data_IF_786918120918
#
_entry.id   IF_786918120918
#
_cell.length_a   1.000
_cell.length_b   1.000
_cell.length_c   1.000
_cell.angle_alpha   90.00
_cell.angle_beta   90.00
_cell.angle_gamma   90.00
#
_symmetry.space_group_name_H-M   'P 1'
#
loop_
_entity.id
_entity.type
_entity.pdbx_description
1 polymer ?
#
# COMPACT_ATOMS: atom_id res chain seq x y z
N UNK A 1 -25.12 38.72 13.85
CA UNK A 1 -25.85 38.19 12.62
C UNK A 1 -26.60 39.40 11.25
N UNK A 2 -26.05 40.69 12.01
CA UNK A 2 -26.75 41.49 11.12
C UNK A 2 -25.90 42.90 10.06
N UNK A 3 -24.82 42.40 9.94
CA UNK A 3 -24.24 43.61 9.04
C UNK A 3 -23.71 42.62 7.85
N UNK A 4 -23.37 41.82 7.74
CA UNK A 4 -22.54 41.06 6.57
C UNK A 4 -23.84 41.18 5.35
N UNK A 5 -24.83 41.30 5.46
CA UNK A 5 -25.60 40.82 4.53
C UNK A 5 -26.05 41.74 3.61
N UNK A 6 -25.70 43.45 4.04
CA UNK A 6 -25.85 44.49 2.59
C UNK A 6 -24.43 45.06 2.52
N UNK A 7 -22.91 44.76 2.92
CA UNK A 7 -21.97 45.34 2.50
C UNK A 7 -21.56 44.35 1.02
N UNK A 8 -22.08 42.88 1.54
CA UNK A 8 -21.80 41.69 0.41
C UNK A 8 -22.74 41.39 -0.56
N UNK A 9 -23.88 42.27 -0.19
CA UNK A 9 -24.73 42.40 -1.54
C UNK A 9 -24.13 43.03 -2.52
N UNK A 10 -23.48 44.03 -2.66
CA UNK A 10 -22.66 44.61 -4.10
C UNK A 10 -21.52 44.18 -4.12
N UNK A 11 -20.63 44.36 -3.27
CA UNK A 11 -19.31 43.22 -3.31
C UNK A 11 -19.26 42.14 -3.67
N UNK A 12 -20.12 41.08 -3.70
CA UNK A 12 -20.21 39.94 -3.82
C UNK A 12 -21.14 39.77 -4.94
N UNK A 13 -21.81 40.57 -5.61
CA UNK A 13 -22.52 40.68 -6.33
C UNK A 13 -21.81 40.57 -8.16
N UNK A 14 -20.82 41.87 -7.69
CA UNK A 14 -19.62 41.88 -8.50
C UNK A 14 -18.51 41.29 -8.76
N UNK A 15 -18.25 40.26 -7.61
CA UNK A 15 -17.40 39.08 -7.45
C UNK A 15 -18.24 37.53 -7.16
N UNK A 16 -19.35 37.51 -7.47
CA UNK A 16 -20.14 36.16 -7.14
C UNK A 16 -20.87 36.11 -7.98
N UNK A 17 -21.80 37.49 -8.26
CA UNK A 17 -22.72 37.27 -9.32
C UNK A 17 -22.85 37.84 -10.93
N UNK A 18 -21.30 38.67 -11.00
CA UNK A 18 -20.89 38.82 -12.08
C UNK A 18 -19.90 37.37 -12.48
N UNK A 19 -19.24 36.47 -11.70
CA UNK A 19 -18.80 35.18 -12.29
C UNK A 19 -20.16 34.54 -12.31
N UNK A 20 -21.08 34.92 -12.97
CA UNK A 20 -21.94 34.42 -14.19
C UNK A 20 -21.09 33.78 -15.24
N UNK A 21 -20.62 32.76 -15.10
CA UNK A 21 -20.15 31.92 -16.21
C UNK A 21 -20.05 32.91 -17.94
N UNK A 22 -21.25 33.48 -18.08
CA UNK A 22 -22.03 34.02 -19.01
C UNK A 22 -22.11 35.60 -18.98
N UNK A 23 -21.19 36.65 -18.02
CA UNK A 23 -21.61 37.79 -17.57
C UNK A 23 -20.79 38.79 -17.35
N UNK A 24 -20.06 39.25 -18.76
CA UNK A 24 -18.98 40.39 -18.83
C UNK A 24 -19.32 41.76 -18.11
N UNK A 25 -18.78 42.04 -17.12
CA UNK A 25 -19.44 43.73 -16.77
C UNK A 25 -17.97 44.46 -17.06
N UNK A 26 -18.09 45.64 -17.82
CA UNK A 26 -17.61 46.43 -18.13
C UNK A 26 -17.13 47.34 -16.71
N UNK A 27 -15.90 47.27 -16.14
CA UNK A 27 -14.78 47.74 -15.45
C UNK A 27 -13.86 49.08 -15.80
N UNK A 28 -13.88 50.42 -15.17
CA UNK A 28 -12.86 51.24 -15.56
C UNK A 28 -11.64 51.04 -15.00
N UNK A 29 -10.48 51.83 -15.32
CA UNK A 29 -8.94 51.68 -14.53
C UNK A 29 -9.49 51.83 -12.95
N UNK A 30 -9.98 53.27 -13.35
CA UNK A 30 -9.80 53.97 -12.05
C UNK A 30 -10.81 52.80 -10.87
N UNK A 31 -11.79 52.11 -11.26
CA UNK A 31 -13.24 51.90 -10.14
C UNK A 31 -12.31 50.08 -10.22
N UNK A 32 -11.05 49.49 -10.84
CA UNK A 32 -10.42 48.96 -10.53
C UNK A 32 -9.27 48.96 -9.72
N UNK A 33 -8.55 50.15 -9.16
CA UNK A 33 -7.66 50.63 -8.63
C UNK A 33 -8.53 51.23 -7.16
N UNK A 34 -9.82 51.42 -7.31
CA UNK A 34 -10.33 51.65 -5.79
C UNK A 34 -10.41 50.36 -5.42
N UNK A 35 -11.28 49.58 -5.98
CA UNK A 35 -11.40 48.20 -5.47
C UNK A 35 -10.41 47.33 -4.99
N UNK A 36 -9.11 47.38 -6.04
CA UNK A 36 -7.95 46.91 -5.60
C UNK A 36 -7.40 47.23 -4.20
N UNK A 37 -7.40 48.41 -3.86
CA UNK A 37 -6.82 49.45 -3.05
C UNK A 37 -7.88 48.82 -1.47
N UNK A 38 -9.15 48.50 -1.50
CA UNK A 38 -9.68 47.84 -0.89
C UNK A 38 -9.97 46.53 -0.83
N UNK A 39 -9.27 45.71 -1.54
CA UNK A 39 -9.36 43.76 -1.73
C UNK A 39 -7.94 43.92 -0.59
N UNK A 40 -6.76 44.69 -1.01
CA UNK A 40 -5.46 45.11 0.04
C UNK A 40 -5.47 45.01 1.48
N UNK A 41 -6.59 46.35 1.42
CA UNK A 41 -7.37 46.92 3.15
C UNK A 41 -7.82 45.45 3.72
N UNK A 42 -8.76 44.95 3.22
CA UNK A 42 -9.61 43.46 2.96
C UNK A 42 -8.62 42.52 3.37
N UNK A 43 -7.35 42.00 2.68
CA UNK A 43 -6.35 41.27 2.87
C UNK A 43 -5.67 41.32 4.01
N UNK A 44 -5.55 42.58 4.51
CA UNK A 44 -4.71 42.79 5.97
C UNK A 44 -6.02 42.39 6.97
N UNK A 45 -7.20 42.02 6.68
CA UNK A 45 -8.13 42.01 7.96
C UNK A 45 -8.58 40.66 7.58
N UNK A 46 -8.85 40.29 6.47
CA UNK A 46 -9.65 38.40 6.57
C UNK A 46 -8.96 37.85 5.35
N UNK A 47 -8.25 36.90 5.86
CA UNK A 47 -7.44 35.56 5.82
C UNK A 47 -8.35 34.75 3.76
N UNK A 48 -9.55 35.16 3.82
CA UNK A 48 -10.51 34.63 2.05
C UNK A 48 -10.10 35.03 1.33
N UNK A 49 -9.95 37.07 1.70
CA UNK A 49 -9.07 37.32 0.65
C UNK A 49 -7.41 37.67 0.02
N UNK A 50 -6.64 37.15 0.80
CA UNK A 50 -5.58 36.87 0.69
C UNK A 50 -5.30 35.37 0.52
N UNK A 51 -6.46 34.77 0.12
CA UNK A 51 -6.98 33.37 -0.73
C UNK A 51 -6.82 33.61 -2.48
N UNK A 52 -7.99 34.65 -2.42
CA UNK A 52 -8.27 35.27 -4.00
C UNK A 52 -6.98 35.51 -4.73
N UNK A 53 -6.18 36.06 -3.59
CA UNK A 53 -4.48 36.80 -4.34
C UNK A 53 -3.71 35.84 -4.29
N UNK A 54 -3.11 34.70 -3.57
CA UNK A 54 -2.67 33.64 -3.59
C UNK A 54 -3.07 32.61 -5.33
N UNK A 55 -4.19 32.38 -5.05
CA UNK A 55 -5.30 31.38 -6.47
C UNK A 55 -4.63 32.15 -8.04
N UNK A 56 -4.42 33.27 -8.00
CA UNK A 56 -3.98 34.36 -8.99
C UNK A 56 -2.05 34.50 -9.05
N UNK A 57 -1.54 34.04 -8.33
CA UNK A 57 0.14 33.79 -8.37
C UNK A 57 0.52 32.63 -8.79
N UNK A 58 -0.06 31.49 -9.13
CA UNK A 58 0.16 30.35 -9.40
C UNK A 58 -0.12 29.90 -10.87
N UNK A 59 0.14 31.05 -11.96
CA UNK A 59 0.35 31.23 -13.34
C UNK A 59 -1.25 30.82 -13.95
N UNK A 60 -2.16 31.92 -14.27
CA UNK A 60 -3.07 31.70 -15.01
C UNK A 60 -3.34 32.90 -16.11
N UNK A 61 -3.08 33.05 -16.86
CA UNK A 61 -3.63 33.98 -17.94
C UNK A 61 -5.02 33.72 -18.39
N UNK A 62 -5.92 34.96 -18.65
CA UNK A 62 -6.82 35.05 -19.62
C UNK A 62 -6.49 36.05 -20.00
N UNK A 63 -6.82 36.31 -21.42
CA UNK A 63 -6.89 37.17 -22.58
C UNK A 63 -8.37 37.85 -22.79
N UNK A 64 -8.78 38.64 -22.16
CA UNK A 64 -10.20 38.62 -22.91
C UNK A 64 -9.50 39.82 -24.05
N UNK A 65 -10.09 39.47 -25.51
CA UNK A 65 -10.07 40.54 -26.37
C UNK A 65 -10.61 41.31 -25.98
N UNK A 66 -10.50 42.98 -26.31
CA UNK A 66 -11.09 44.01 -26.45
C UNK A 66 -12.46 43.78 -25.94
N UNK A 67 -13.56 44.63 -25.34
CA UNK A 67 -15.17 43.89 -25.12
C UNK A 67 -15.68 45.17 -25.90
N UNK A 68 -14.65 46.16 -26.71
CA UNK A 68 -15.27 47.39 -27.50
C UNK A 68 -14.51 48.84 -26.51
N UNK A 69 -14.95 49.85 -27.47
CA UNK A 69 -14.56 50.55 -26.98
C UNK A 69 -15.60 51.73 -26.33
N UNK A 70 -16.20 52.15 -24.94
CA UNK A 70 -16.88 53.10 -24.72
C UNK A 70 -16.81 54.40 -25.48
N UNK A 71 -18.28 54.97 -25.91
CA UNK A 71 -18.54 55.86 -26.47
C UNK A 71 -17.63 57.12 -26.01
N UNK A 72 -16.52 57.20 -25.12
CA UNK A 72 -15.62 57.95 -24.30
C UNK A 72 -14.23 57.55 -24.30
N UNK A 73 -13.91 56.85 -25.32
CA UNK A 73 -12.44 56.28 -25.69
C UNK A 73 -11.84 55.56 -24.62
N UNK A 74 -12.19 55.21 -23.33
CA UNK A 74 -11.45 54.15 -22.51
C UNK A 74 -11.80 52.63 -23.03
N UNK A 75 -10.90 52.09 -23.00
CA UNK A 75 -10.77 50.67 -23.44
C UNK A 75 -11.35 49.77 -22.54
N UNK A 76 -12.44 49.50 -22.68
CA UNK A 76 -13.12 48.21 -21.86
C UNK A 76 -12.15 46.38 -21.45
N UNK A 77 -11.88 46.41 -20.73
CA UNK A 77 -11.10 45.12 -20.01
C UNK A 77 -12.07 44.56 -19.13
N UNK A 78 -12.13 43.21 -19.37
CA UNK A 78 -12.98 42.10 -18.27
C UNK A 78 -11.99 41.78 -17.55
N UNK A 79 -12.08 41.66 -16.40
CA UNK A 79 -10.68 41.34 -15.19
C UNK A 79 -11.44 40.22 -14.09
N UNK A 80 -10.87 39.00 -14.00
CA UNK A 80 -11.64 37.82 -12.83
C UNK A 80 -10.43 37.93 -11.84
N UNK A 81 -10.91 38.15 -10.48
CA UNK A 81 -10.60 37.84 -9.32
C UNK A 81 -9.59 35.82 -9.22
N UNK A 82 -10.42 35.26 -10.33
CA UNK A 82 -9.46 33.31 -10.06
C UNK A 82 -9.04 33.81 -12.03
N UNK A 83 -8.04 33.62 -12.07
CA UNK A 83 -7.82 33.86 -13.53
C UNK A 83 -7.61 32.16 -13.94
N UNK A 84 -8.10 31.55 -14.97
CA UNK A 84 -7.64 30.28 -15.13
C UNK A 84 -6.72 30.21 -16.76
N UNK A 85 -5.41 29.82 -16.87
CA UNK A 85 -5.02 29.22 -18.30
C UNK A 85 -5.65 27.93 -18.69
N UNK A 86 -6.94 28.61 -19.60
CA UNK A 86 -7.77 27.43 -20.21
C UNK A 86 -8.95 27.80 -20.77
N UNK A 87 -9.71 26.89 -21.15
CA UNK A 87 -10.93 26.60 -21.85
C UNK A 87 -12.07 27.22 -20.34
N UNK A 88 -12.98 28.46 -20.39
CA UNK A 88 -13.52 29.04 -19.89
C UNK A 88 -14.73 27.76 -18.94
N UNK A 89 -15.13 26.87 -19.31
CA UNK A 89 -15.74 26.03 -18.64
C UNK A 89 -14.63 25.23 -17.44
N UNK A 90 -13.85 24.50 -17.72
CA UNK A 90 -12.40 24.34 -17.16
C UNK A 90 -12.31 25.47 -16.20
N UNK A 91 -12.68 26.30 -16.27
CA UNK A 91 -11.97 27.20 -15.37
C UNK A 91 -13.18 27.30 -14.36
N UNK A 92 -14.28 27.57 -14.36
CA UNK A 92 -15.25 27.48 -13.51
C UNK A 92 -15.56 26.72 -12.69
N UNK A 93 -14.56 25.35 -13.54
CA UNK A 93 -15.38 23.94 -12.71
C UNK A 93 -13.97 23.91 -11.73
N UNK A 94 -13.28 24.34 -12.13
CA UNK A 94 -11.93 24.51 -11.03
C UNK A 94 -12.07 25.64 -9.74
N UNK A 95 -12.89 26.61 -10.56
CA UNK A 95 -13.18 27.86 -8.83
C UNK A 95 -14.06 27.44 -8.46
N UNK A 96 -15.28 26.80 -8.78
CA UNK A 96 -16.40 25.84 -8.00
C UNK A 96 -15.87 24.96 -7.55
N UNK A 97 -14.48 24.03 -7.34
CA UNK A 97 -14.15 23.13 -6.81
C UNK A 97 -13.30 23.89 -5.61
N UNK A 98 -12.23 24.78 -6.13
CA UNK A 98 -11.49 25.20 -4.56
C UNK A 98 -12.65 26.05 -3.60
N UNK A 99 -13.38 27.05 -4.00
CA UNK A 99 -14.63 27.08 -2.90
C UNK A 99 -15.19 26.12 -2.48
N UNK A 100 -15.61 24.98 -2.49
CA UNK A 100 -16.09 23.56 -2.00
C UNK A 100 -15.40 22.89 -0.73
N UNK A 101 -14.03 23.36 -1.32
CA UNK A 101 -12.56 22.82 -0.07
C UNK A 101 -12.19 23.77 0.55
N UNK A 102 -12.50 25.07 0.14
CA UNK A 102 -11.80 26.22 1.27
C UNK A 102 -12.97 26.83 2.02
N UNK A 103 -14.62 26.76 1.56
CA UNK A 103 -15.43 27.16 2.19
C UNK A 103 -15.40 27.03 3.52
N UNK A 104 -15.40 25.31 3.70
CA UNK A 104 -15.56 24.56 5.49
C UNK A 104 -13.74 25.14 5.91
N UNK A 105 -13.33 25.09 5.14
CA UNK A 105 -11.73 25.35 6.09
C UNK A 105 -11.99 26.30 6.65
N UNK A 106 -12.01 27.62 5.47
CA UNK A 106 -12.34 29.57 6.57
C UNK A 106 -13.32 29.31 7.42
N UNK A 107 -14.62 28.69 7.38
CA UNK A 107 -15.52 28.87 8.78
C UNK A 107 -15.16 27.95 9.79
N UNK A 108 -14.22 26.39 9.69
CA UNK A 108 -14.02 26.46 10.55
C UNK A 108 -12.50 27.38 11.06
N UNK A 109 -11.88 27.70 10.79
CA UNK A 109 -10.27 28.58 10.82
C UNK A 109 -11.66 29.91 11.91
N UNK A 110 -12.26 30.28 11.07
CA UNK A 110 -13.22 31.41 12.15
C UNK A 110 -13.57 30.94 13.24
N UNK A 111 -14.24 29.73 13.42
CA UNK A 111 -14.93 28.80 14.31
C UNK A 111 -14.21 28.93 15.34
N UNK A 112 -12.44 28.27 15.31
CA UNK A 112 -11.56 27.59 16.33
C UNK A 112 -10.53 29.03 16.71
N UNK A 113 -10.85 29.91 16.17
CA UNK A 113 -10.06 31.05 16.27
C UNK A 113 -8.34 31.11 15.52
N UNK A 114 -8.26 30.45 14.15
CA UNK A 114 -7.24 30.00 13.65
C UNK A 114 -7.09 31.03 12.64
N UNK A 115 -5.66 31.48 12.53
CA UNK A 115 -5.27 32.33 11.75
C UNK A 115 -4.33 31.46 9.92
N UNK A 116 -5.10 31.92 8.92
CA UNK A 116 -4.19 30.99 8.18
C UNK A 116 -3.27 31.89 7.25
N UNK A 117 -2.17 31.19 7.53
CA UNK A 117 -0.98 31.93 6.71
C UNK A 117 -0.90 31.77 5.33
N UNK A 118 0.40 32.27 4.44
CA UNK A 118 0.98 31.84 3.64
C UNK A 118 1.16 30.28 3.23
N UNK A 119 1.81 29.97 3.57
CA UNK A 119 2.59 28.50 3.64
C UNK A 119 1.32 27.59 3.18
N UNK A 120 0.24 27.38 4.37
CA UNK A 120 -0.80 26.39 4.42
C UNK A 120 -1.55 26.71 3.43
N UNK A 121 -2.19 28.35 2.48
CA UNK A 121 -2.92 28.40 1.48
C UNK A 121 -2.43 27.90 0.35
N UNK A 122 -0.75 28.02 -0.02
CA UNK A 122 0.23 27.27 -0.88
C UNK A 122 -0.51 25.66 -1.04
N UNK A 123 -0.19 25.14 0.36
CA UNK A 123 -0.39 23.95 0.38
C UNK A 123 -1.97 23.47 0.18
N UNK A 124 -2.81 24.24 0.95
CA UNK A 124 -4.46 23.70 0.09
C UNK A 124 -4.72 23.90 -1.02
N UNK A 125 -3.83 25.16 -1.79
CA UNK A 125 -4.48 24.99 -2.86
C UNK A 125 -3.39 23.99 -4.11
N UNK A 126 -2.23 23.70 -4.33
CA UNK A 126 -1.65 22.60 -4.50
C UNK A 126 -2.55 21.15 -4.37
N UNK A 127 -2.83 20.88 -3.07
CA UNK A 127 -3.72 19.32 -2.74
C UNK A 127 -4.92 19.79 -3.47
N UNK A 128 -5.58 21.06 -3.35
CA UNK A 128 -6.99 21.07 -3.74
C UNK A 128 -7.30 20.49 -5.66
N UNK A 129 -5.39 21.09 -6.27
CA UNK A 129 -5.01 21.33 -7.61
C UNK A 129 -5.32 19.99 -8.16
N UNK A 130 -4.18 19.34 -7.51
CA UNK A 130 -3.62 17.58 -7.56
C UNK A 130 -4.80 16.66 -7.31
N UNK A 131 -5.60 16.84 -6.53
CA UNK A 131 -6.60 15.60 -5.96
C UNK A 131 -7.77 16.45 -5.80
N UNK A 132 -8.58 16.09 -7.22
CA UNK A 132 -9.77 16.74 -7.85
C UNK A 132 -10.79 16.17 -7.11
N UNK A 133 -11.20 14.81 -6.26
CA UNK A 133 -11.67 14.25 -5.45
C UNK A 133 -11.47 14.60 -3.99
N UNK A 134 -10.28 15.47 -3.04
CA UNK A 134 -10.36 15.76 -2.14
C UNK A 134 -11.29 16.95 -1.81
N UNK A 135 -12.11 16.56 -0.69
CA UNK A 135 -12.67 17.59 0.47
C UNK A 135 -12.21 18.31 1.11
N UNK A 136 -12.66 19.29 1.92
CA UNK A 136 -12.09 20.55 2.60
C UNK A 136 -11.35 19.27 4.04
N UNK A 137 -11.58 17.67 4.88
CA UNK A 137 -11.54 17.38 5.48
C UNK A 137 -9.86 16.34 5.03
N UNK A 138 -9.98 16.13 3.80
CA UNK A 138 -9.12 15.22 3.38
C UNK A 138 -7.51 16.13 2.86
N UNK A 139 -7.93 17.88 2.51
CA UNK A 139 -6.83 18.68 2.63
C UNK A 139 -6.46 18.91 4.07
N UNK A 140 -7.30 18.97 4.71
CA UNK A 140 -6.77 18.96 6.32
C UNK A 140 -6.08 17.84 6.71
N UNK A 141 -6.28 17.00 6.80
CA UNK A 141 -5.66 16.07 6.93
C UNK A 141 -3.89 15.70 6.46
N UNK A 142 -4.19 16.34 5.01
CA UNK A 142 -3.47 16.11 4.16
C UNK A 142 -1.83 16.73 4.26
N UNK A 143 -2.37 18.21 5.26
CA UNK A 143 -1.66 19.44 6.01
C UNK A 143 -1.12 19.03 7.39
N UNK A 144 -1.63 18.22 7.90
CA UNK A 144 -1.60 18.31 9.05
C UNK A 144 -2.19 19.07 10.17
N UNK A 145 -3.57 19.59 9.75
CA UNK A 145 -4.08 20.73 10.14
C UNK A 145 -5.30 20.18 11.10
N UNK A 146 -4.74 19.49 12.19
CA UNK A 146 -5.46 19.07 13.52
C UNK A 146 -7.21 20.10 13.70
N UNK A 147 -6.37 20.71 14.45
CA UNK A 147 -7.10 22.18 15.20
C UNK A 147 -8.45 21.80 14.18
N UNK A 148 -8.66 22.03 12.84
CA UNK A 148 -9.53 22.66 11.74
C UNK A 148 -10.99 21.57 12.17
N UNK A 149 -10.57 19.96 12.73
CA UNK A 149 -11.73 19.32 12.81
C UNK A 149 -12.20 19.16 14.16
N UNK A 150 -12.04 20.29 15.32
CA UNK A 150 -13.20 20.94 16.40
C UNK A 150 -14.25 21.62 15.59
N UNK A 151 -13.50 22.54 14.22
CA UNK A 151 -14.95 23.38 13.96
C UNK A 151 -16.06 22.50 12.64
N UNK A 152 -16.95 22.64 13.41
CA UNK A 152 -17.90 22.22 12.77
C UNK A 152 -18.84 22.20 11.25
N UNK A 153 -17.72 22.83 10.38
CA UNK A 153 -18.12 22.31 8.98
C UNK A 153 -17.06 21.35 8.49
N UNK A 154 -15.75 21.46 9.17
CA UNK A 154 -14.80 20.06 8.56
C UNK A 154 -15.23 19.05 9.15
N UNK A 155 -15.57 18.83 10.25
CA UNK A 155 -16.14 17.77 11.42
C UNK A 155 -17.37 17.49 10.85
N UNK A 156 -18.28 18.08 10.20
CA UNK A 156 -19.31 16.68 9.47
C UNK A 156 -19.11 16.44 8.22
N UNK A 157 -17.63 16.70 7.67
CA UNK A 157 -16.90 16.06 6.47
C UNK A 157 -15.87 15.18 6.49
N UNK A 158 -16.05 14.17 8.21
CA UNK A 158 -14.80 13.73 8.96
C UNK A 158 -14.75 12.55 7.78
N UNK A 159 -15.33 11.93 7.55
CA UNK A 159 -15.46 10.26 6.82
C UNK A 159 -16.21 10.62 5.47
N UNK A 160 -15.87 11.72 4.81
CA UNK A 160 -16.41 11.83 3.40
C UNK A 160 -15.19 11.18 2.54
N UNK A 161 -15.64 10.19 1.53
CA UNK A 161 -14.90 9.67 0.43
C UNK A 161 -14.59 9.66 -0.62
N UNK A 162 -13.44 10.18 -1.07
CA UNK A 162 -12.94 10.16 -2.47
C UNK A 162 -13.31 9.18 -3.05
N UNK A 163 -14.63 9.57 -4.10
CA UNK A 163 -14.96 8.40 -5.30
C UNK A 163 -13.83 8.32 -6.18
N UNK A 164 -12.07 8.97 -6.04
CA UNK A 164 -11.13 8.86 -7.22
C UNK A 164 -10.44 7.81 -6.35
N UNK A 165 -9.93 8.26 -5.58
CA UNK A 165 -8.54 7.47 -4.58
C UNK A 165 -9.50 6.12 -3.83
N UNK A 166 -10.40 6.68 -3.42
CA UNK A 166 -11.00 5.47 -2.31
C UNK A 166 -10.42 5.95 -0.92
N UNK A 167 -9.72 6.89 -0.59
CA UNK A 167 -9.22 7.55 0.64
C UNK A 167 -10.45 8.73 1.60
N UNK A 168 -10.20 8.39 2.73
CA UNK A 168 -11.06 9.31 3.62
C UNK A 168 -10.04 9.85 4.59
N UNK A 169 -10.08 11.28 4.69
CA UNK A 169 -9.31 12.29 5.51
C UNK A 169 -8.60 10.89 6.90
N UNK A 170 -8.67 9.95 7.36
CA UNK A 170 -7.94 9.16 8.42
C UNK A 170 -7.04 8.39 7.64
N UNK A 171 -7.63 7.93 6.51
CA UNK A 171 -6.74 7.37 5.66
C UNK A 171 -6.11 8.02 5.08
N UNK A 172 -5.72 9.85 5.08
CA UNK A 172 -4.61 9.99 4.46
C UNK A 172 -3.70 10.30 5.52
N UNK A 173 -4.23 10.77 6.82
CA UNK A 173 -3.14 11.37 7.69
C UNK A 173 -2.45 9.65 7.76
N UNK A 174 -3.03 8.39 7.99
CA UNK A 174 -2.29 7.36 7.70
C UNK A 174 -1.03 6.96 6.71
N UNK A 175 -1.19 7.41 5.59
CA UNK A 175 -0.62 7.29 4.17
C UNK A 175 0.40 8.26 4.51
N UNK A 176 0.22 9.24 5.13
CA UNK A 176 1.32 10.54 5.40
C UNK A 176 1.89 10.15 6.52
N UNK A 177 1.79 8.92 7.29
CA UNK A 177 2.43 8.59 8.61
C UNK A 177 2.50 9.56 9.83
N UNK A 178 1.67 10.33 9.64
CA UNK A 178 1.51 11.74 10.26
C UNK A 178 0.45 10.79 11.35
N UNK A 179 1.39 10.31 12.72
CA UNK A 179 0.78 9.62 13.89
C UNK A 179 -0.36 10.45 15.04
N UNK A 180 0.04 11.65 15.02
CA UNK A 180 -0.75 12.59 15.68
C UNK A 180 -1.94 13.62 15.17
N UNK A 181 -1.97 13.35 14.19
CA UNK A 181 -3.54 13.22 13.22
C UNK A 181 -4.24 12.11 13.23
N UNK A 182 -3.65 11.05 13.04
CA UNK A 182 -4.34 10.10 13.10
C UNK A 182 -4.96 9.92 14.86
N UNK A 183 -3.59 10.16 16.08
CA UNK A 183 -3.98 9.70 17.00
C UNK A 183 -5.23 11.01 17.50
N UNK A 184 -5.35 12.23 16.93
CA UNK A 184 -6.77 13.18 17.14
C UNK A 184 -7.97 12.71 16.59
N UNK A 185 -7.71 12.73 15.30
CA UNK A 185 -8.79 11.97 14.41
C UNK A 185 -9.43 10.95 15.40
N UNK A 186 -9.26 9.78 15.89
CA UNK A 186 -9.16 8.60 16.44
C UNK A 186 -10.04 8.85 17.30
N UNK A 187 -9.73 10.10 18.53
CA UNK A 187 -10.47 10.53 19.53
C UNK A 187 -11.90 10.90 19.22
N UNK A 188 -11.78 11.65 18.01
CA UNK A 188 -13.39 12.53 17.65
C UNK A 188 -14.63 11.30 17.78
N UNK A 189 -15.28 11.80 18.53
CA UNK A 189 -16.72 11.22 17.95
C UNK A 189 -17.28 11.18 16.77
N UNK A 190 -18.22 10.06 15.94
CA UNK A 190 -18.37 9.55 15.06
C UNK A 190 -17.18 9.16 13.48
N UNK A 191 -15.76 9.28 14.09
CA UNK A 191 -14.69 8.83 13.05
C UNK A 191 -15.40 7.19 13.19
N UNK A 192 -15.33 6.61 11.23
CA UNK A 192 -15.86 5.36 11.27
C UNK A 192 -14.13 5.19 10.20
N UNK A 193 -14.39 4.10 9.98
CA UNK A 193 -12.81 3.27 9.33
C UNK A 193 -13.00 1.84 9.10
N UNK A 194 -14.38 1.22 8.30
CA UNK A 194 -14.95 0.01 8.23
C UNK A 194 -14.83 -0.31 6.72
N UNK A 195 -14.50 1.05 5.89
CA UNK A 195 -14.71 0.52 4.56
C UNK A 195 -13.22 0.62 4.38
N UNK A 196 -12.95 -0.11 2.62
CA UNK A 196 -11.76 -0.87 2.24
C UNK A 196 -11.79 0.42 1.22
N UNK A 197 -10.38 0.87 0.62
CA UNK A 197 -10.00 1.73 -0.55
C UNK A 197 -10.14 0.87 -1.93
N UNK A 198 -9.32 1.01 -3.18
CA UNK A 198 -9.71 0.76 -4.68
C UNK A 198 -9.10 -0.80 -4.45
N UNK A 199 -8.08 -1.06 -3.60
CA UNK A 199 -7.31 -2.17 -3.73
C UNK A 199 -8.23 -3.07 -2.35
N UNK A 200 -9.32 -2.67 -1.85
CA UNK A 200 -10.24 -3.78 -0.92
C UNK A 200 -9.18 -3.37 0.25
N UNK A 201 -8.31 -2.38 0.90
CA UNK A 201 -7.46 -2.54 2.01
C UNK A 201 -8.54 -1.40 3.10
N UNK A 202 -8.28 -1.96 4.15
CA UNK A 202 -8.96 -1.27 5.34
C UNK A 202 -7.56 -0.46 5.93
N UNK A 203 -7.88 0.06 6.93
CA UNK A 203 -7.21 1.68 7.82
C UNK A 203 -6.26 0.48 8.36
N UNK A 204 -6.46 -0.93 8.61
CA UNK A 204 -5.16 -1.50 9.04
C UNK A 204 -4.33 -2.05 8.19
N UNK A 205 -4.57 -1.90 6.92
CA UNK A 205 -3.87 -3.21 5.67
C UNK A 205 -2.93 -1.61 5.51
N UNK A 206 -3.38 -0.53 5.67
CA UNK A 206 -2.46 0.74 5.59
C UNK A 206 -1.91 1.29 6.15
N UNK A 207 -1.68 0.93 8.04
CA UNK A 207 -1.35 1.02 8.83
C UNK A 207 0.11 -0.07 8.96
N UNK A 208 -0.12 -1.27 8.43
CA UNK A 208 0.78 -2.64 8.51
C UNK A 208 1.64 -2.17 7.28
N UNK A 209 1.20 -1.80 5.87
CA UNK A 209 1.76 -1.21 4.70
C UNK A 209 2.73 -0.39 5.29
N UNK A 210 2.64 0.57 5.84
CA UNK A 210 3.62 1.59 5.82
C UNK A 210 4.85 1.47 7.28
N UNK A 211 4.46 0.29 7.59
CA UNK A 211 5.50 -0.53 9.04
C UNK A 211 4.98 0.69 10.36
N UNK A 212 4.14 0.91 10.25
CA UNK A 212 4.23 2.22 11.55
C UNK A 212 3.35 1.42 13.14
N UNK A 213 3.86 0.89 13.82
CA UNK A 213 3.67 0.46 15.28
C UNK A 213 2.87 1.08 15.63
N UNK A 214 2.89 2.51 15.89
CA UNK A 214 2.13 3.28 16.54
C UNK A 214 1.04 3.92 15.80
N UNK A 215 0.95 4.02 14.44
CA UNK A 215 -0.55 4.37 13.90
C UNK A 215 -1.37 3.01 13.91
N UNK A 216 -0.72 1.85 13.89
CA UNK A 216 -1.42 0.48 14.48
C UNK A 216 -1.88 0.51 15.35
N UNK A 217 -1.21 0.52 16.50
CA UNK A 217 -1.78 0.77 18.06
C UNK A 217 -2.98 2.02 18.32
N UNK A 218 -2.76 2.76 17.77
CA UNK A 218 -3.43 3.96 17.78
C UNK A 218 -5.33 3.55 16.99
N UNK A 219 -5.35 2.75 16.03
CA UNK A 219 -6.07 2.56 15.55
C UNK A 219 -6.89 1.05 16.39
N UNK A 220 -6.30 -0.01 16.28
CA UNK A 220 -6.37 -1.19 17.17
C UNK A 220 -6.93 -0.85 18.63
N UNK A 221 -6.69 0.36 19.48
CA UNK A 221 -7.14 0.83 21.01
C UNK A 221 -8.87 1.72 21.05
N UNK A 222 -8.52 2.85 19.87
CA UNK A 222 -9.49 3.58 19.88
C UNK A 222 -10.73 2.97 19.17
N UNK A 223 -10.41 2.37 17.92
CA UNK A 223 -11.52 1.49 16.90
C UNK A 223 -11.50 0.21 16.73
N UNK A 224 -12.31 -0.41 18.11
CA UNK A 224 -12.76 -1.67 18.79
C UNK A 224 -13.19 -2.48 17.66
N UNK A 225 -13.67 -2.52 16.56
CA UNK A 225 -14.70 -2.61 15.61
C UNK A 225 -14.02 -3.40 14.48
N UNK A 226 -12.60 -2.92 14.59
CA UNK A 226 -11.68 -2.95 13.10
C UNK A 226 -11.42 -4.77 13.04
N UNK A 227 -12.45 -4.57 11.68
CA UNK A 227 -11.49 -6.48 10.96
C UNK A 227 -10.01 -6.39 11.13
N UNK A 228 -9.38 -7.11 12.14
CA UNK A 228 -7.90 -7.64 11.93
C UNK A 228 -7.75 -9.01 10.73
N UNK A 229 -8.38 -9.43 10.48
CA UNK A 229 -8.47 -10.67 9.14
C UNK A 229 -9.54 -10.39 8.43
N UNK A 230 -9.33 -8.69 7.44
CA UNK A 230 -10.17 -8.45 6.36
C UNK A 230 -9.18 -9.20 5.61
N UNK A 231 -9.93 -9.28 4.41
CA UNK A 231 -9.07 -9.60 3.07
C UNK A 231 -9.42 -8.25 1.76
N UNK A 232 -7.97 -8.05 1.58
CA UNK A 232 -8.42 -7.37 0.24
C UNK A 232 -8.28 -7.67 -0.50
N UNK A 233 -8.19 -7.16 -2.01
CA UNK A 233 -8.85 -7.82 -3.53
C UNK A 233 -7.69 -8.93 -3.74
N UNK A 234 -6.63 -8.83 -2.99
CA UNK A 234 -5.79 -10.19 -3.55
C UNK A 234 -5.63 -10.88 -2.42
N UNK A 235 -6.32 -11.09 -1.86
CA UNK A 235 -6.46 -12.34 -0.43
C UNK A 235 -5.93 -12.07 0.34
N UNK A 236 -5.09 -10.95 0.56
CA UNK A 236 -4.46 -10.84 1.84
C UNK A 236 -5.21 -10.20 2.90
N UNK A 237 -4.66 -10.66 4.14
CA UNK A 237 -5.09 -9.65 5.34
C UNK A 237 -3.58 -8.66 6.21
N UNK A 238 -3.97 -7.99 6.68
CA UNK A 238 -3.09 -6.85 7.42
C UNK A 238 -1.67 -7.85 7.76
N UNK A 239 -1.54 -8.99 8.42
CA UNK A 239 -0.94 -9.81 8.68
C UNK A 239 -0.21 -10.43 7.28
N UNK A 240 0.03 -10.37 6.28
CA UNK A 240 0.26 -10.85 5.31
C UNK A 240 1.41 -9.46 4.81
N UNK A 241 0.70 -8.56 4.38
CA UNK A 241 1.17 -7.13 4.52
C UNK A 241 2.55 -6.82 5.58
N UNK A 242 2.27 -6.84 6.39
CA UNK A 242 3.51 -6.59 7.85
C UNK A 242 4.46 -7.83 7.83
N UNK A 243 4.21 -9.03 7.53
CA UNK A 243 5.13 -10.00 6.97
C UNK A 243 5.49 -9.98 6.06
N UNK A 244 5.52 -9.24 4.82
CA UNK A 244 6.31 -8.77 3.36
C UNK A 244 7.10 -8.15 3.72
N UNK A 245 6.46 -6.77 4.25
CA UNK A 245 7.64 -5.66 4.46
C UNK A 245 8.50 -5.86 5.75
N UNK A 246 8.50 -7.44 6.35
CA UNK A 246 8.90 -7.96 7.56
C UNK A 246 9.26 -6.78 8.87
N UNK A 247 8.16 -6.41 8.97
CA UNK A 247 7.82 -5.12 9.93
C UNK A 247 7.77 -6.25 10.89
N UNK A 248 8.53 -6.41 12.10
CA UNK A 248 8.32 -7.14 13.18
C UNK A 248 7.49 -6.75 14.26
N UNK A 249 7.56 -5.48 14.26
CA UNK A 249 6.44 -4.65 15.43
C UNK A 249 5.04 -4.45 15.37
N UNK A 250 4.31 -4.90 13.85
CA UNK A 250 3.24 -4.74 13.54
C UNK A 250 3.11 -6.05 13.28
N UNK A 251 4.00 -7.17 12.74
CA UNK A 251 3.55 -8.55 13.00
C UNK A 251 3.06 -8.97 14.39
N UNK A 252 4.10 -8.34 15.54
CA UNK A 252 3.58 -8.82 17.29
C UNK A 252 2.44 -8.03 17.36
N UNK A 253 2.31 -6.97 17.21
CA UNK A 253 0.99 -6.38 17.45
C UNK A 253 -0.66 -6.52 17.19
N UNK A 254 -0.35 -7.06 15.65
CA UNK A 254 -1.46 -7.56 15.10
C UNK A 254 -1.56 -9.58 15.60
N UNK A 255 -0.75 -9.56 15.59
CA UNK A 255 -0.90 -11.11 16.74
C UNK A 255 -1.42 -10.75 18.07
N UNK A 256 -1.03 -10.00 18.59
CA UNK A 256 -1.71 -9.68 20.03
C UNK A 256 -3.28 -9.17 19.82
N UNK A 257 -3.50 -8.23 18.95
CA UNK A 257 -4.96 -8.36 18.45
C UNK A 257 -5.75 -8.95 17.83
N UNK A 258 -5.12 -10.28 17.95
CA UNK A 258 -6.47 -11.49 17.32
C UNK A 258 -5.95 -11.93 15.82
N UNK A 259 -5.05 -11.56 14.79
CA UNK A 259 -5.05 -11.90 13.71
C UNK A 259 -4.84 -13.41 13.55
N UNK A 260 -5.42 -14.03 12.73
CA UNK A 260 -5.52 -15.14 12.59
C UNK A 260 -4.01 -15.43 11.09
N UNK A 261 -2.84 -16.05 11.63
CA UNK A 261 -1.85 -16.28 10.40
C UNK A 261 -2.55 -17.40 9.39
N UNK A 262 -3.78 -18.05 9.59
CA UNK A 262 -3.97 -19.25 8.41
C UNK A 262 -5.36 -18.75 7.71
N UNK A 263 -5.70 -16.93 7.88
CA UNK A 263 -6.80 -16.23 7.23
C UNK A 263 -5.87 -16.11 6.15
N UNK A 264 -6.10 -15.84 4.76
CA UNK A 264 -5.65 -15.75 3.65
C UNK A 264 -6.19 -16.41 2.13
N UNK A 265 -6.24 -15.89 1.20
CA UNK A 265 -6.55 -16.23 -0.22
C UNK A 265 -5.98 -15.91 -1.23
N UNK A 266 -4.68 -15.38 -0.76
CA UNK A 266 -3.54 -15.51 -1.33
C UNK A 266 -3.00 -16.49 -1.61
N UNK A 267 -1.81 -15.94 -2.66
CA UNK A 267 -1.06 -17.55 -3.00
C UNK A 267 0.04 -17.85 -2.37
N UNK A 268 0.35 -17.03 -1.31
CA UNK A 268 1.31 -17.61 0.14
C UNK A 268 0.15 -17.18 1.47
N UNK A 269 0.34 -17.78 2.58
CA UNK A 269 0.14 -17.54 4.11
C UNK A 269 1.30 -16.53 4.58
N UNK A 270 1.10 -15.99 5.80
CA UNK A 270 2.20 -14.97 6.61
C UNK A 270 3.25 -16.01 6.68
N UNK A 271 3.13 -16.92 7.26
CA UNK A 271 4.26 -18.13 7.26
C UNK A 271 5.69 -18.28 5.80
N UNK A 272 4.88 -18.38 4.44
CA UNK A 272 5.49 -18.62 3.62
C UNK A 272 6.14 -17.26 3.46
N UNK A 273 5.87 -15.96 3.52
CA UNK A 273 5.95 -15.06 3.08
C UNK A 273 7.23 -14.33 4.07
N UNK A 274 7.32 -15.19 5.81
CA UNK A 274 8.09 -15.21 6.38
C UNK A 274 9.61 -15.40 6.19
N UNK A 275 9.47 -17.14 5.38
CA UNK A 275 10.58 -17.99 5.26
C UNK A 275 11.19 -17.26 4.27
N UNK A 276 10.22 -16.78 2.68
CA UNK A 276 10.61 -16.08 1.43
C UNK A 276 11.43 -15.04 1.97
N UNK A 277 11.21 -14.34 2.81
CA UNK A 277 12.25 -12.79 3.55
C UNK A 277 13.18 -13.37 4.69
N UNK A 278 13.44 -14.34 4.63
CA UNK A 278 14.32 -14.96 5.35
C UNK A 278 14.79 -14.89 6.69
N UNK A 279 13.45 -14.10 7.59
CA UNK A 279 12.95 -13.67 8.67
C UNK A 279 12.86 -14.74 9.84
N UNK A 280 13.80 -15.17 10.65
CA UNK A 280 13.21 -16.19 11.70
C UNK A 280 12.57 -15.53 13.09
N UNK A 281 12.50 -14.32 12.96
CA UNK A 281 12.16 -13.68 14.55
C UNK A 281 10.53 -13.55 13.95
N UNK A 282 10.21 -13.47 12.37
CA UNK A 282 8.69 -13.50 11.97
C UNK A 282 8.26 -14.83 12.40
N UNK A 283 8.97 -15.69 11.44
CA UNK A 283 8.65 -17.40 11.68
C UNK A 283 8.71 -17.65 13.36
N UNK A 284 9.10 -17.12 14.17
CA UNK A 284 9.19 -17.69 15.56
C UNK A 284 7.41 -16.88 15.94
N UNK A 285 7.61 -15.76 15.74
CA UNK A 285 6.53 -14.92 16.17
C UNK A 285 5.30 -15.80 15.65
N UNK A 286 4.88 -16.14 14.49
CA UNK A 286 4.04 -16.35 13.60
C UNK A 286 3.94 -18.36 14.60
N UNK A 287 4.72 -18.77 14.65
CA UNK A 287 5.17 -19.91 15.29
C UNK A 287 4.76 -20.12 16.64
N UNK A 288 4.71 -18.92 17.93
CA UNK A 288 4.80 -18.88 18.94
C UNK A 288 2.50 -18.88 18.83
N UNK A 289 2.40 -17.92 18.33
CA UNK A 289 0.78 -17.50 17.93
C UNK A 289 0.24 -18.45 17.25
N UNK A 290 0.44 -19.36 16.54
CA UNK A 290 -0.20 -20.47 15.80
C UNK A 290 0.59 -21.55 15.33
N UNK A 291 0.88 -22.50 16.04
CA UNK A 291 2.17 -23.59 15.86
C UNK A 291 1.72 -24.37 14.34
N UNK A 292 0.33 -24.42 13.60
CA UNK A 292 -0.49 -24.55 12.80
C UNK A 292 0.44 -24.24 11.59
N UNK A 293 0.88 -23.10 11.49
CA UNK A 293 1.19 -22.34 10.23
C UNK A 293 2.72 -23.00 9.81
N UNK A 294 2.98 -23.74 10.76
CA UNK A 294 4.71 -24.33 10.36
C UNK A 294 4.50 -25.72 8.64
N UNK A 295 3.36 -26.21 8.64
CA UNK A 295 2.84 -26.76 8.33
C UNK A 295 1.85 -26.57 6.95
N UNK A 296 1.29 -25.53 6.85
CA UNK A 296 0.51 -25.18 6.22
C UNK A 296 0.83 -24.91 4.94
N UNK A 297 0.20 -25.84 3.86
CA UNK A 297 0.59 -25.44 2.37
C UNK A 297 -0.23 -24.35 1.77
N UNK A 298 1.07 -24.06 0.57
CA UNK A 298 0.27 -22.61 -0.04
C UNK A 298 -0.84 -23.09 -0.95
N UNK A 299 -1.24 -22.25 -1.40
CA UNK A 299 -2.42 -22.35 -2.36
C UNK A 299 -2.20 -22.87 -3.99
N UNK A 300 -1.16 -22.57 -4.50
CA UNK A 300 -0.63 -22.65 -5.59
C UNK A 300 -0.12 -24.14 -6.05
N UNK A 301 0.75 -24.53 -5.34
CA UNK A 301 1.37 -25.53 -5.64
C UNK A 301 1.47 -26.43 -4.62
N UNK A 302 0.97 -26.33 -3.28
CA UNK A 302 0.69 -27.11 -1.86
C UNK A 302 2.14 -27.08 -1.24
N UNK A 303 3.33 -25.98 -1.22
CA UNK A 303 4.46 -26.42 -0.48
C UNK A 303 4.07 -25.36 0.42
N UNK A 304 4.83 -26.76 1.71
CA UNK A 304 4.71 -26.40 3.02
C UNK A 304 5.63 -24.84 3.02
N UNK A 305 6.15 -24.31 4.37
CA UNK A 305 6.88 -22.98 4.40
C UNK A 305 8.40 -23.61 4.10
N UNK A 306 8.66 -25.19 4.61
CA UNK A 306 10.18 -25.84 4.44
C UNK A 306 10.67 -25.91 2.69
N UNK A 307 9.47 -26.31 2.10
CA UNK A 307 9.81 -26.19 1.17
C UNK A 307 10.25 -25.19 0.24
N UNK A 308 9.63 -23.55 0.64
CA UNK A 308 10.59 -22.84 0.15
C UNK A 308 11.85 -21.91 0.74
N UNK A 309 12.38 -22.59 1.99
CA UNK A 309 13.59 -22.31 2.04
C UNK A 309 14.69 -22.07 1.21
N UNK A 310 15.37 -20.70 1.17
CA UNK A 310 16.47 -20.81 0.65
C UNK A 310 17.77 -20.64 1.34
N UNK A 311 17.92 -20.07 3.09
CA UNK A 311 18.47 -20.12 3.81
C UNK A 311 18.71 -21.02 4.68
N UNK A 312 19.96 -22.09 4.56
CA UNK A 312 19.97 -23.27 5.38
C UNK A 312 19.82 -22.54 7.00
N UNK A 313 19.91 -21.45 7.54
CA UNK A 313 19.47 -20.67 9.00
C UNK A 313 18.03 -20.87 9.38
N UNK A 314 17.33 -20.73 8.09
CA UNK A 314 15.63 -20.56 8.58
C UNK A 314 15.19 -21.91 7.91
N UNK A 315 16.15 -22.87 7.30
CA UNK A 315 15.68 -24.45 7.19
C UNK A 315 15.88 -24.91 8.30
N UNK A 316 17.22 -25.13 9.08
CA UNK A 316 17.48 -25.46 10.70
C UNK A 316 16.40 -24.86 11.60
N UNK A 317 15.86 -23.90 12.03
CA UNK A 317 14.79 -23.45 12.37
C UNK A 317 13.44 -24.16 12.12
N UNK A 318 12.69 -23.95 11.29
CA UNK A 318 11.90 -24.91 10.41
C UNK A 318 12.08 -26.29 11.31
N UNK A 319 13.28 -26.90 11.36
CA UNK A 319 13.74 -28.32 11.46
C UNK A 319 13.45 -28.45 13.04
N UNK A 320 13.44 -27.32 13.96
CA UNK A 320 13.56 -27.04 15.41
C UNK A 320 11.66 -26.95 16.05
N UNK A 321 11.60 -26.82 15.23
CA UNK A 321 9.98 -26.35 15.43
C UNK A 321 9.13 -27.63 14.99
N UNK A 322 9.64 -28.24 14.39
CA UNK A 322 8.87 -29.71 13.99
C UNK A 322 8.33 -29.50 12.69
N UNK A 323 8.76 -29.18 11.70
CA UNK A 323 8.56 -28.79 10.36
C UNK A 323 8.15 -30.34 9.90
N UNK A 324 7.17 -30.51 8.99
CA UNK A 324 6.96 -32.18 8.31
C UNK A 324 7.74 -32.23 7.32
N UNK A 325 9.18 -32.61 7.42
CA UNK A 325 9.75 -33.05 5.78
C UNK A 325 9.58 -33.67 5.00
N UNK A 326 8.35 -34.64 5.44
CA UNK A 326 7.94 -35.43 4.54
C UNK A 326 6.75 -34.98 4.11
N UNK A 327 5.91 -33.73 3.87
CA UNK A 327 4.66 -33.04 3.12
C UNK A 327 5.35 -33.09 1.73
N UNK A 328 3.97 -33.30 1.19
CA UNK A 328 4.01 -33.77 -0.02
C UNK A 328 3.98 -32.25 -1.15
N UNK A 329 4.48 -31.43 -2.00
CA UNK A 329 3.33 -30.56 -2.82
C UNK A 329 2.64 -31.15 -3.99
N UNK A 330 1.97 -30.48 -4.87
CA UNK A 330 0.81 -30.90 -5.89
C UNK A 330 1.88 -31.98 -6.93
N UNK A 331 3.34 -32.06 -7.19
CA UNK A 331 3.97 -32.43 -7.99
C UNK A 331 4.35 -33.79 -7.04
N UNK A 332 4.04 -34.08 -5.84
CA UNK A 332 4.44 -35.11 -4.94
C UNK A 332 5.68 -35.48 -4.33
N UNK A 333 6.76 -33.71 -4.89
CA UNK A 333 7.80 -33.43 -4.22
C UNK A 333 7.65 -33.29 -2.73
N UNK A 334 8.68 -33.97 -1.62
CA UNK A 334 9.28 -33.50 -0.62
C UNK A 334 10.25 -32.64 -0.88
N UNK A 335 10.72 -32.08 0.37
CA UNK A 335 12.05 -30.70 0.37
C UNK A 335 13.20 -31.48 -0.24
N UNK A 336 13.26 -33.01 0.34
CA UNK A 336 14.47 -33.87 0.27
C UNK A 336 14.46 -33.54 -1.46
N UNK A 337 13.47 -33.82 -2.34
CA UNK A 337 13.92 -34.13 -3.54
C UNK A 337 13.96 -32.62 -4.20
N UNK A 338 13.60 -31.24 -3.80
CA UNK A 338 13.94 -30.65 -4.36
C UNK A 338 15.39 -29.61 -3.65
N UNK A 339 16.01 -30.64 -2.36
CA UNK A 339 17.02 -29.88 -1.92
C UNK A 339 18.20 -31.12 -3.02
N UNK A 340 17.84 -32.03 -2.60
CA UNK A 340 18.21 -32.60 -4.11
C UNK A 340 19.01 -32.35 -5.09
N UNK A 341 17.79 -32.12 -5.95
CA UNK A 341 18.14 -31.41 -7.52
C UNK A 341 18.85 -30.24 -7.48
N UNK A 342 18.63 -29.25 -6.17
CA UNK A 342 19.80 -27.94 -5.94
C UNK A 342 21.11 -28.15 -5.64
N UNK A 343 21.42 -29.64 -5.42
CA UNK A 343 22.68 -30.06 -5.48
C UNK A 343 23.60 -29.88 -4.01
N UNK A 344 22.29 -29.42 -3.26
CA UNK A 344 22.72 -28.76 -1.85
C UNK A 344 23.29 -30.32 -0.81
N UNK A 345 24.21 -30.18 -0.47
CA UNK A 345 24.65 -31.41 0.19
C UNK A 345 24.03 -31.14 1.51
N UNK A 346 24.51 -29.60 2.04
CA UNK A 346 24.48 -29.78 3.74
C UNK A 346 23.14 -29.47 4.38
N UNK A 347 21.96 -28.98 3.26
CA UNK A 347 20.85 -29.42 3.70
C UNK A 347 20.01 -30.73 3.37
N UNK A 348 20.71 -31.35 2.34
CA UNK A 348 20.66 -33.23 1.94
C UNK A 348 21.03 -33.58 3.45
N UNK A 349 21.98 -32.88 3.66
CA UNK A 349 22.34 -34.06 5.24
C UNK A 349 21.65 -33.86 6.64
N UNK A 350 21.39 -32.36 6.41
CA UNK A 350 20.39 -32.12 7.78
C UNK A 350 18.98 -32.79 7.48
N UNK A 351 18.35 -33.06 6.22
CA UNK A 351 17.29 -33.42 6.48
C UNK A 351 16.66 -34.98 6.64
N UNK A 352 17.77 -35.98 6.35
CA UNK A 352 18.19 -37.34 6.71
C UNK A 352 18.94 -37.36 8.07
N UNK A 353 19.34 -36.48 8.70
CA UNK A 353 19.44 -36.80 10.26
C UNK A 353 18.40 -36.06 10.71
N UNK A 354 17.36 -35.48 10.79
CA UNK A 354 16.37 -34.99 10.81
C UNK A 354 15.02 -36.38 10.67
N UNK A 355 15.41 -36.99 9.63
CA UNK A 355 14.45 -37.85 9.71
C UNK A 355 13.44 -38.10 8.61
N UNK A 356 13.71 -37.22 7.34
CA UNK A 356 12.79 -37.21 6.07
C UNK A 356 13.28 -38.70 5.72
N UNK A 357 11.92 -39.30 5.11
CA UNK A 357 11.80 -40.37 4.08
C UNK A 357 13.01 -40.33 2.83
N UNK A 358 13.85 -40.88 2.51
CA UNK A 358 14.47 -40.72 1.64
C UNK A 358 13.72 -41.65 -0.02
N UNK A 359 12.75 -42.68 0.63
CA UNK A 359 12.22 -43.42 -0.20
C UNK A 359 11.08 -42.87 -0.44
N UNK A 360 10.18 -42.07 0.05
CA UNK A 360 9.21 -41.04 -0.60
C UNK A 360 9.27 -40.86 -1.95
N UNK A 361 8.38 -41.57 -2.78
CA UNK A 361 8.50 -40.95 -4.92
C UNK A 361 6.99 -39.20 -4.69
N UNK A 362 7.69 -38.75 -6.02
CA UNK A 362 6.87 -38.11 -6.56
C UNK A 362 5.51 -38.30 -7.33
N UNK A 363 4.97 -37.62 -7.88
CA UNK A 363 4.51 -38.11 -8.92
C UNK A 363 4.30 -38.95 -10.08
N UNK A 364 5.98 -39.09 -10.29
CA UNK A 364 6.18 -39.73 -11.79
C UNK A 364 6.47 -41.13 -11.12
N UNK A 365 6.79 -41.22 -9.59
CA UNK A 365 7.40 -42.71 -8.76
C UNK A 365 8.79 -42.08 -8.52
N UNK A 366 9.49 -41.00 -9.03
CA UNK A 366 10.92 -41.20 -8.71
C UNK A 366 11.04 -40.33 -6.92
N UNK A 367 11.76 -41.26 -6.82
CA UNK A 367 12.33 -41.14 -5.57
C UNK A 367 13.56 -40.05 -5.28
N UNK A 368 13.99 -39.70 -4.20
CA UNK A 368 15.04 -38.32 -4.23
C UNK A 368 16.62 -39.05 -4.78
N UNK A 369 16.42 -40.41 -4.54
CA UNK A 369 18.08 -40.98 -5.72
C UNK A 369 17.66 -40.82 -6.70
N UNK A 370 16.52 -41.12 -7.63
CA UNK A 370 16.55 -40.97 -8.82
C UNK A 370 16.47 -39.35 -9.39
N UNK A 371 16.06 -38.15 -8.54
CA UNK A 371 16.16 -37.00 -8.73
C UNK A 371 18.16 -36.81 -8.75
N UNK A 372 18.86 -37.94 -8.16
CA UNK A 372 20.28 -37.69 -8.00
C UNK A 372 20.90 -37.76 -8.74
N UNK A 373 20.47 -38.94 -9.53
CA UNK A 373 21.08 -39.29 -10.65
C UNK A 373 20.57 -38.33 -11.51
N UNK A 374 19.64 -38.36 -12.39
CA UNK A 374 18.75 -37.40 -13.14
C UNK A 374 19.30 -35.87 -12.93
N UNK A 375 19.54 -35.44 -12.35
CA UNK A 375 20.59 -34.34 -12.18
C UNK A 375 21.73 -34.40 -11.85
N UNK A 376 22.41 -35.38 -12.07
CA UNK A 376 23.97 -35.33 -11.96
C UNK A 376 24.55 -34.69 -10.66
N UNK A 377 23.54 -34.58 -9.45
CA UNK A 377 24.33 -34.40 -8.32
C UNK A 377 25.29 -34.87 -8.10
N UNK A 378 26.25 -34.67 -6.60
CA UNK A 378 27.35 -35.09 -5.89
C UNK A 378 27.14 -36.16 -5.76
N UNK A 379 28.54 -36.86 -6.03
CA UNK A 379 28.40 -38.45 -5.66
C UNK A 379 28.45 -38.42 -3.90
N UNK A 380 28.69 -37.65 -3.15
CA UNK A 380 28.55 -37.23 -1.59
C UNK A 380 27.07 -37.37 -1.20
N UNK A 381 25.87 -36.46 -2.07
CA UNK A 381 24.85 -36.41 -1.79
C UNK A 381 24.00 -37.95 -2.05
N UNK A 382 24.36 -38.47 -3.23
CA UNK A 382 24.27 -39.90 -3.55
C UNK A 382 24.16 -41.09 -2.17
N UNK A 383 25.65 -41.09 -1.70
CA UNK A 383 26.69 -41.55 -0.67
C UNK A 383 25.39 -41.41 0.55
N UNK A 384 25.00 -40.06 0.73
CA UNK A 384 24.27 -40.07 2.18
C UNK A 384 23.01 -40.46 1.88
N UNK A 385 21.71 -40.64 0.74
CA UNK A 385 20.76 -40.84 0.60
C UNK A 385 20.67 -42.67 1.04
N UNK A 386 22.31 -43.00 0.44
CA UNK A 386 21.66 -44.82 0.05
C UNK A 386 22.80 -45.31 1.81
N UNK A 387 23.23 -43.78 2.42
CA UNK A 387 23.77 -44.24 3.83
C UNK A 387 22.50 -44.05 4.64
N UNK A 388 21.32 -43.15 4.25
CA UNK A 388 20.31 -43.37 5.02
C UNK A 388 19.37 -44.37 4.48
N UNK A 389 19.45 -45.42 3.77
CA UNK A 389 18.93 -46.49 3.86
C UNK A 389 17.39 -46.42 2.55
N UNK A 390 17.99 -45.17 1.70
CA UNK A 390 17.57 -44.99 0.12
C UNK A 390 17.44 -46.23 -0.97
N UNK A 391 16.14 -46.58 -1.16
CA UNK A 391 16.29 -47.93 -1.90
C UNK A 391 16.84 -47.72 -3.42
N UNK A 392 18.22 -48.36 -3.55
CA UNK A 392 18.85 -48.18 -5.45
C UNK A 392 17.85 -49.30 -5.83
N UNK A 393 17.14 -50.19 -5.74
CA UNK A 393 15.97 -51.06 -6.39
C UNK A 393 15.11 -50.21 -6.95
N UNK A 394 14.64 -49.40 -6.24
CA UNK A 394 13.08 -48.25 -6.13
C UNK A 394 13.01 -48.12 -7.69
N UNK A 395 11.85 -48.80 -8.47
CA UNK A 395 11.30 -47.84 -9.86
C UNK A 395 10.04 -46.97 -9.73
N UNK A 396 10.65 -46.54 -10.67
CA UNK A 396 9.48 -44.90 -11.01
C UNK A 396 8.36 -45.66 -11.86
N UNK A 397 7.74 -45.13 -12.31
CA UNK A 397 6.03 -45.12 -13.24
C UNK A 397 6.71 -45.73 -14.50
N UNK A 398 7.39 -45.33 -15.02
CA UNK A 398 8.33 -45.85 -16.61
C UNK A 398 8.95 -47.06 -16.03
N UNK A 399 8.90 -47.88 -14.91
CA UNK A 399 10.14 -49.14 -14.37
C UNK A 399 11.34 -48.99 -14.17
N UNK A 400 11.78 -47.54 -14.72
CA UNK A 400 13.29 -47.40 -14.50
C UNK A 400 13.63 -47.52 -12.83
N UNK A 401 14.32 -47.87 -12.41
CA UNK A 401 15.26 -47.80 -10.99
C UNK A 401 16.84 -47.06 -11.53
N UNK A 402 17.02 -46.60 -10.63
CA UNK A 402 18.23 -45.81 -10.68
C UNK A 402 19.30 -46.18 -11.48
N UNK A 403 19.79 -46.98 -11.90
CA UNK A 403 20.68 -48.20 -12.39
C UNK A 403 20.41 -48.23 -13.67
N UNK A 404 19.23 -48.04 -14.03
CA UNK A 404 18.32 -47.96 -15.21
C UNK A 404 18.99 -46.89 -16.33
N UNK A 405 18.63 -45.85 -15.29
CA UNK A 405 18.91 -44.09 -15.46
C UNK A 405 20.40 -43.55 -15.41
N UNK A 406 21.61 -44.21 -15.11
CA UNK A 406 22.56 -44.03 -15.08
C UNK A 406 23.47 -44.67 -16.53
N UNK A 407 22.99 -46.05 -17.54
CA UNK A 407 22.89 -46.31 -18.10
C UNK A 407 22.63 -45.74 -19.33
N UNK A 408 21.46 -44.87 -19.28
CA UNK A 408 20.90 -43.89 -20.29
C UNK A 408 21.79 -42.86 -20.55
N UNK A 409 22.60 -42.28 -19.33
CA UNK A 409 23.14 -41.50 -19.61
C UNK A 409 24.86 -41.81 -20.07
N UNK A 410 24.82 -42.90 -20.10
CA UNK A 410 25.85 -43.11 -20.57
C UNK A 410 26.14 -43.19 -21.81
N UNK A 411 24.92 -43.39 -23.12
CA UNK A 411 25.14 -43.11 -23.80
C UNK A 411 25.30 -41.93 -24.47
N UNK A 412 24.94 -40.78 -24.00
CA UNK A 412 25.02 -38.99 -24.14
C UNK A 412 26.34 -39.38 -23.27
N UNK A 413 27.25 -39.72 -22.04
CA UNK A 413 28.40 -39.48 -21.67
C UNK A 413 29.46 -40.40 -22.69
N UNK A 414 29.13 -41.76 -23.56
CA UNK A 414 30.13 -42.07 -23.96
C UNK A 414 30.52 -41.17 -25.56
N UNK A 415 29.55 -40.18 -25.88
CA UNK A 415 29.23 -39.15 -26.68
C UNK A 415 29.85 -37.77 -26.94
N UNK A 416 30.15 -37.37 -25.39
CA UNK A 416 31.04 -35.76 -24.66
C UNK A 416 32.37 -36.57 -24.97
N UNK A 417 32.98 -35.36 -25.29
CA UNK A 417 34.31 -35.63 -25.65
C UNK A 417 35.02 -35.76 -24.79
N UNK A 418 35.17 -36.31 -23.50
CA UNK A 418 35.69 -36.12 -22.39
C UNK A 418 35.97 -37.30 -21.91
N UNK A 419 36.87 -38.40 -22.84
CA UNK A 419 38.19 -39.36 -22.86
C UNK A 419 40.02 -38.27 -22.26
N UNK A 420 39.98 -38.36 -20.79
CA UNK A 420 41.23 -39.02 -20.88
C UNK A 420 41.24 -39.74 -19.18
N UNK A 421 41.89 -40.81 -19.50
CA UNK A 421 42.63 -41.26 -17.98
C UNK A 421 41.90 -42.22 -17.26
N UNK A 422 41.81 -43.43 -17.75
CA UNK A 422 41.70 -44.99 -17.02
C UNK A 422 41.53 -45.51 -15.35
N UNK A 423 41.39 -46.59 -15.18
CA UNK A 423 41.23 -47.62 -15.57
C UNK A 423 40.20 -48.59 -14.85
N UNK A 424 39.92 -49.82 -15.48
CA UNK A 424 38.94 -50.71 -14.63
C UNK A 424 39.96 -51.43 -13.89
N UNK A 425 39.37 -51.98 -12.43
CA UNK A 425 39.92 -52.78 -11.54
C UNK A 425 38.87 -53.45 -10.87
#
# INVERSE_FOLDING_TARGET
MTSFGKYVSNFVKTAVSSISPNKIISYTISQYESEYQDCERLLQEKSIYYFYKVANHFDMVYLPGLVGSSGSGENIHAYSLFRFQGEEEAGVAMFSRFMEVLDPLHLACISVGLTIDRTCLEKITTYSRNNYGWGAAHVAAAISWRELFLGEPVRRLLNEYDPISGLTPLRIAIKEKDEETVRFLVTLDNITAFESDGDGNTVVHLAAEHASKRILCLLLQNLKCLNVNALNIYGESPLHIACRINSLECVEELLKAGCNPLVGEAELFPMHIAVNNDSIECVDLLFANCPRCINLPDLINHNTPIHLTRNFKIFERLCDLGANLDARNDMGLTVLHMKVRDNNFEEVLALLINGADPNLCDIDGATPLHYAIIYNTSIHVIRALLAFEADPCAVNNNQHSCRHLLCRDSERYIHSDERVGMPVC
#
